data_IF_794323066439
#
_entry.id   IF_794323066439
#
_cell.length_a   1.000
_cell.length_b   1.000
_cell.length_c   1.000
_cell.angle_alpha   90.00
_cell.angle_beta   90.00
_cell.angle_gamma   90.00
#
_symmetry.space_group_name_H-M   'P 1'
#
loop_
_entity.id
_entity.type
_entity.pdbx_description
1 polymer ?
#
# COMPACT_ATOMS: atom_id res chain seq x y z
N UNK A 1 -41.15 79.39 -40.50
CA UNK A 1 -39.82 79.15 -40.29
C UNK A 1 -39.61 79.61 -39.05
N UNK A 2 -39.90 79.11 -37.93
CA UNK A 2 -39.84 79.86 -36.40
C UNK A 2 -39.61 79.34 -34.96
N UNK A 3 -39.75 77.67 -35.04
CA UNK A 3 -39.81 77.29 -34.37
C UNK A 3 -38.88 75.89 -33.81
N UNK A 4 -37.28 76.51 -34.51
CA UNK A 4 -36.51 75.01 -34.29
C UNK A 4 -35.23 75.80 -33.49
N UNK A 5 -35.02 77.00 -33.45
CA UNK A 5 -33.80 77.52 -32.77
C UNK A 5 -33.90 77.92 -31.44
N UNK A 6 -35.13 78.37 -31.09
CA UNK A 6 -35.79 78.85 -29.71
C UNK A 6 -35.51 77.36 -28.16
N UNK A 7 -35.87 76.48 -28.95
CA UNK A 7 -35.43 75.10 -27.74
C UNK A 7 -34.49 74.99 -27.60
N UNK A 8 -33.19 75.16 -28.15
CA UNK A 8 -32.42 74.94 -27.88
C UNK A 8 -30.95 75.59 -27.47
N UNK A 9 -31.57 76.68 -27.15
CA UNK A 9 -31.00 77.75 -26.16
C UNK A 9 -31.42 77.90 -24.57
N UNK A 10 -32.36 77.19 -24.63
CA UNK A 10 -32.89 77.33 -23.29
C UNK A 10 -32.83 75.88 -22.56
N UNK A 11 -32.13 74.80 -23.05
CA UNK A 11 -31.91 73.30 -22.60
C UNK A 11 -30.52 73.40 -22.01
N UNK A 12 -29.38 74.39 -22.37
CA UNK A 12 -28.07 74.52 -21.72
C UNK A 12 -28.24 74.58 -21.05
N UNK A 13 -28.44 76.37 -20.19
CA UNK A 13 -28.34 76.60 -18.90
C UNK A 13 -29.27 75.60 -17.91
N UNK A 14 -30.25 74.91 -18.07
CA UNK A 14 -30.93 74.06 -17.10
C UNK A 14 -30.03 73.20 -16.98
N UNK A 15 -29.54 71.86 -17.86
CA UNK A 15 -28.43 71.33 -17.58
C UNK A 15 -27.20 71.75 -16.45
N UNK A 16 -26.87 72.86 -17.45
CA UNK A 16 -25.41 73.36 -16.63
C UNK A 16 -25.79 73.42 -14.97
N UNK A 17 -27.29 74.11 -14.44
CA UNK A 17 -28.13 74.12 -13.25
C UNK A 17 -28.24 72.99 -12.47
N UNK A 18 -28.27 71.72 -13.08
CA UNK A 18 -28.51 70.48 -12.40
C UNK A 18 -26.80 70.24 -11.98
N UNK A 19 -26.74 70.21 -13.11
CA UNK A 19 -25.07 69.56 -13.19
C UNK A 19 -23.96 70.69 -11.58
N UNK A 20 -24.19 72.06 -11.99
CA UNK A 20 -24.02 72.84 -10.67
C UNK A 20 -24.70 72.13 -9.02
N UNK A 21 -25.84 72.04 -9.09
CA UNK A 21 -26.13 71.29 -8.00
C UNK A 21 -25.62 70.19 -7.63
N UNK A 22 -25.57 69.51 -8.62
CA UNK A 22 -24.89 68.33 -8.60
C UNK A 22 -23.59 67.98 -7.84
N UNK A 23 -22.58 68.99 -8.55
CA UNK A 23 -21.21 69.47 -8.46
C UNK A 23 -21.32 69.73 -6.46
N UNK A 24 -22.20 70.86 -6.41
CA UNK A 24 -21.96 71.14 -4.75
C UNK A 24 -22.75 70.57 -4.24
N UNK A 25 -23.59 68.75 -4.23
CA UNK A 25 -23.87 68.35 -3.44
C UNK A 25 -22.62 66.95 -3.37
N UNK A 26 -21.93 67.32 -4.29
CA UNK A 26 -20.88 66.05 -4.44
C UNK A 26 -19.63 66.97 -2.91
N UNK A 27 -19.35 68.01 -3.14
CA UNK A 27 -18.52 68.83 -3.10
C UNK A 27 -18.74 69.09 -1.51
N UNK A 28 -20.08 69.31 -0.80
CA UNK A 28 -20.71 68.75 0.10
C UNK A 28 -20.56 67.91 1.42
N UNK A 29 -20.83 66.65 0.39
CA UNK A 29 -20.83 65.32 0.90
C UNK A 29 -19.63 64.97 1.32
N UNK A 30 -17.96 65.84 0.11
CA UNK A 30 -16.99 65.12 0.44
C UNK A 30 -16.69 66.24 2.03
N UNK A 31 -16.66 67.31 2.02
CA UNK A 31 -16.26 68.69 2.60
C UNK A 31 -17.21 68.17 4.40
N UNK A 32 -18.95 67.51 4.13
CA UNK A 32 -18.82 66.66 5.55
C UNK A 32 -17.83 65.33 6.01
N UNK A 33 -17.77 64.65 4.90
CA UNK A 33 -17.37 63.65 4.85
C UNK A 33 -15.29 64.09 5.35
N UNK A 34 -15.29 65.21 5.07
CA UNK A 34 -13.78 64.99 5.75
C UNK A 34 -13.94 66.19 7.81
N UNK A 35 -14.75 66.70 7.25
CA UNK A 35 -14.95 66.81 8.62
C UNK A 35 -15.71 65.95 9.76
N UNK A 36 -16.26 65.40 9.47
CA UNK A 36 -16.97 63.99 10.06
C UNK A 36 -16.15 62.53 9.63
N UNK A 37 -15.12 62.15 10.43
CA UNK A 37 -14.25 61.28 10.19
C UNK A 37 -15.05 59.70 10.97
N UNK A 38 -15.92 59.93 11.66
CA UNK A 38 -16.85 59.09 12.57
C UNK A 38 -17.62 58.29 11.29
N UNK A 39 -18.30 58.91 10.34
CA UNK A 39 -18.84 58.05 9.24
C UNK A 39 -18.49 56.81 8.63
N UNK A 40 -17.26 57.07 8.57
CA UNK A 40 -15.73 56.03 7.93
C UNK A 40 -15.75 55.05 9.12
N UNK A 41 -16.05 55.21 10.24
CA UNK A 41 -16.02 54.38 11.16
C UNK A 41 -17.14 53.52 11.44
N UNK A 42 -18.69 53.93 10.75
CA UNK A 42 -19.71 53.55 11.08
C UNK A 42 -19.74 52.24 9.71
N UNK A 43 -19.64 52.69 8.46
CA UNK A 43 -18.92 52.08 7.45
C UNK A 43 -17.92 50.81 7.57
N UNK A 44 -16.92 51.34 8.21
CA UNK A 44 -16.25 50.32 8.55
C UNK A 44 -16.70 49.08 9.29
N UNK A 45 -17.45 49.60 10.53
CA UNK A 45 -18.32 48.69 11.70
C UNK A 45 -19.15 47.86 11.04
N UNK A 46 -19.86 48.27 9.79
CA UNK A 46 -21.16 47.49 8.95
C UNK A 46 -20.39 46.60 8.37
N UNK A 47 -19.07 46.92 7.74
CA UNK A 47 -18.03 45.89 6.47
C UNK A 47 -17.68 45.34 7.54
N UNK A 48 -17.32 45.40 8.69
CA UNK A 48 -16.18 44.36 9.44
C UNK A 48 -17.48 43.49 10.28
N UNK A 49 -19.03 44.02 10.32
CA UNK A 49 -20.37 42.87 10.94
C UNK A 49 -20.89 42.12 9.68
N UNK A 50 -20.21 42.65 8.17
CA UNK A 50 -20.48 41.88 7.33
C UNK A 50 -20.12 41.31 6.66
N UNK A 51 -18.41 41.33 6.96
CA UNK A 51 -17.33 40.02 6.57
C UNK A 51 -17.78 39.70 7.93
N UNK A 52 -18.00 37.80 7.60
CA UNK A 52 -18.06 37.06 8.92
C UNK A 52 -16.45 37.07 8.95
N UNK A 53 -16.30 37.06 10.37
CA UNK A 53 -14.85 37.15 10.71
C UNK A 53 -13.66 36.39 10.75
N UNK A 54 -13.09 36.61 9.47
CA UNK A 54 -11.85 36.18 8.56
C UNK A 54 -10.94 35.24 9.57
N UNK A 55 -11.00 35.42 10.94
CA UNK A 55 -10.11 35.44 12.36
C UNK A 55 -10.70 33.97 13.02
N UNK A 56 -12.03 33.65 12.79
CA UNK A 56 -12.02 32.32 13.63
C UNK A 56 -11.92 31.14 12.35
N UNK A 57 -10.90 30.51 12.45
CA UNK A 57 -10.63 29.28 11.93
C UNK A 57 -12.04 28.33 12.64
N UNK A 58 -12.70 28.13 12.15
CA UNK A 58 -13.44 27.38 13.04
C UNK A 58 -12.91 26.00 13.91
N UNK A 59 -12.98 25.39 14.73
CA UNK A 59 -12.55 24.30 14.81
C UNK A 59 -13.04 23.23 14.52
N UNK A 60 -13.98 23.50 13.71
CA UNK A 60 -14.09 21.98 12.73
C UNK A 60 -12.89 22.05 11.49
N UNK A 61 -12.45 23.33 10.88
CA UNK A 61 -11.13 23.51 10.11
C UNK A 61 -10.16 22.86 10.66
N UNK A 62 -10.18 23.21 11.97
CA UNK A 62 -8.63 23.11 12.66
C UNK A 62 -8.52 21.64 12.57
N UNK A 63 -9.90 20.59 12.91
CA UNK A 63 -10.06 19.09 13.01
C UNK A 63 -9.59 18.87 11.80
N UNK A 64 -10.05 19.26 11.01
CA UNK A 64 -9.92 18.72 9.01
C UNK A 64 -8.48 18.72 8.51
N UNK A 65 -7.92 20.34 9.35
CA UNK A 65 -6.58 19.92 9.17
C UNK A 65 -5.36 18.79 9.79
N UNK A 66 -6.15 18.74 10.44
CA UNK A 66 -5.17 18.19 11.65
C UNK A 66 -5.23 16.55 10.90
N UNK A 67 -6.44 16.17 10.70
CA UNK A 67 -6.49 15.07 10.55
C UNK A 67 -5.82 14.52 9.03
N UNK A 68 -6.01 15.74 7.82
CA UNK A 68 -5.55 15.45 6.60
C UNK A 68 -3.94 15.02 7.25
N UNK A 69 -3.08 15.97 7.82
CA UNK A 69 -1.95 16.01 8.21
C UNK A 69 -1.45 14.38 9.10
N UNK A 70 -2.18 14.19 9.84
CA UNK A 70 -2.23 12.79 10.43
C UNK A 70 -2.26 11.85 9.21
N UNK A 71 -3.40 11.72 8.30
CA UNK A 71 -3.66 10.71 7.31
C UNK A 71 -2.57 10.43 6.04
N UNK A 72 -1.84 11.70 5.83
CA UNK A 72 -0.73 11.86 5.31
C UNK A 72 0.80 11.34 5.85
N UNK A 73 0.83 11.45 6.96
CA UNK A 73 1.83 10.72 7.87
C UNK A 73 1.77 9.53 7.78
N UNK A 74 0.75 8.90 8.07
CA UNK A 74 0.08 7.55 7.80
C UNK A 74 0.83 7.00 6.51
N UNK A 75 0.16 7.51 5.17
CA UNK A 75 0.25 7.12 4.34
C UNK A 75 1.39 7.27 3.71
N UNK A 76 2.62 8.42 3.93
CA UNK A 76 4.04 8.36 4.22
C UNK A 76 4.87 7.04 4.86
N UNK A 77 4.69 6.54 5.70
CA UNK A 77 4.92 5.65 6.68
C UNK A 77 4.73 4.10 6.41
N UNK A 78 3.47 4.17 5.70
CA UNK A 78 3.01 2.62 4.87
C UNK A 78 3.68 2.67 3.46
N UNK A 79 3.83 4.05 2.63
CA UNK A 79 4.35 3.72 1.38
C UNK A 79 5.94 3.05 2.19
N UNK A 80 6.43 3.76 2.98
CA UNK A 80 8.36 3.20 3.59
C UNK A 80 8.06 1.34 3.69
N UNK A 81 6.66 1.27 4.49
CA UNK A 81 6.42 -0.12 5.09
C UNK A 81 6.26 -1.32 3.75
N UNK A 82 5.36 -0.55 2.41
CA UNK A 82 5.61 -1.05 1.20
C UNK A 82 7.12 -1.27 0.52
N UNK A 83 7.96 -0.57 0.60
CA UNK A 83 8.99 -0.67 0.25
C UNK A 83 9.58 -1.83 0.70
N UNK A 84 9.78 -1.45 2.43
CA UNK A 84 10.19 -2.15 2.68
C UNK A 84 10.33 -3.98 2.45
N UNK A 85 8.90 -4.01 2.50
CA UNK A 85 7.85 -5.59 1.83
C UNK A 85 8.72 -5.80 0.33
N UNK A 86 8.58 -5.16 -0.41
CA UNK A 86 9.29 -5.41 -1.57
C UNK A 86 9.86 -5.88 -1.62
N UNK A 87 11.10 -5.15 -0.70
CA UNK A 87 12.80 -5.74 -0.74
C UNK A 87 13.27 -6.99 -0.28
N UNK A 88 12.15 -6.89 1.03
CA UNK A 88 11.96 -8.45 1.84
C UNK A 88 11.23 -9.87 0.49
N UNK A 89 10.50 -9.52 -0.40
CA UNK A 89 10.08 -10.32 -1.43
C UNK A 89 10.76 -10.38 -2.42
N UNK A 90 11.64 -9.71 -2.96
CA UNK A 90 12.58 -9.78 -3.83
C UNK A 90 13.68 -10.56 -3.04
N UNK A 91 14.24 -10.60 -2.09
CA UNK A 91 15.08 -11.00 -1.35
C UNK A 91 15.01 -12.84 -1.32
N UNK A 92 13.63 -12.81 -1.20
CA UNK A 92 13.04 -14.38 -0.83
C UNK A 92 12.82 -14.64 -2.24
N UNK A 93 12.55 -14.27 -3.02
CA UNK A 93 12.55 -14.37 -4.65
C UNK A 93 13.96 -15.15 -5.15
N UNK A 94 15.24 -14.36 -4.88
CA UNK A 94 16.17 -14.56 -5.03
C UNK A 94 16.87 -16.10 -4.67
N UNK A 95 16.25 -16.34 -2.95
CA UNK A 95 16.56 -17.28 -2.27
C UNK A 95 15.95 -18.72 -3.16
N UNK A 96 14.94 -18.76 -3.49
CA UNK A 96 14.16 -19.60 -4.10
C UNK A 96 15.02 -19.79 -5.48
N UNK A 97 14.83 -18.78 -6.27
CA UNK A 97 15.90 -18.99 -7.36
C UNK A 97 17.39 -19.70 -7.26
N UNK A 98 18.22 -19.63 -6.09
CA UNK A 98 19.29 -20.36 -5.94
C UNK A 98 18.87 -21.53 -5.41
N UNK A 99 17.92 -21.77 -4.95
CA UNK A 99 17.46 -23.34 -4.38
C UNK A 99 16.85 -23.96 -5.49
N UNK A 100 16.54 -23.03 -6.17
CA UNK A 100 15.78 -24.35 -7.49
C UNK A 100 17.41 -24.61 -8.28
N UNK A 101 18.04 -23.44 -8.56
CA UNK A 101 19.66 -23.58 -9.44
C UNK A 101 20.24 -24.82 -8.85
N UNK A 102 20.16 -25.30 -7.24
CA UNK A 102 21.14 -26.48 -7.02
C UNK A 102 20.66 -27.44 -7.03
N UNK A 103 19.04 -27.15 -6.88
CA UNK A 103 18.15 -28.95 -7.21
C UNK A 103 18.47 -29.66 -8.84
N UNK A 104 18.52 -28.48 -9.98
CA UNK A 104 19.19 -28.24 -10.85
C UNK A 104 20.58 -29.02 -11.06
N UNK A 105 21.56 -28.81 -10.15
CA UNK A 105 22.87 -29.07 -10.27
C UNK A 105 22.92 -30.37 -10.03
N UNK A 106 22.37 -30.98 -8.88
CA UNK A 106 22.21 -32.22 -8.26
C UNK A 106 21.51 -33.21 -9.13
N UNK A 107 20.03 -32.85 -9.33
CA UNK A 107 19.65 -33.66 -10.50
C UNK A 107 20.36 -34.29 -11.91
N UNK A 108 21.00 -33.27 -12.57
CA UNK A 108 22.34 -33.71 -13.65
C UNK A 108 23.19 -34.59 -13.08
N UNK A 109 23.80 -34.61 -11.69
CA UNK A 109 24.67 -35.04 -11.44
C UNK A 109 24.26 -37.07 -10.82
N UNK A 110 22.84 -36.61 -10.43
CA UNK A 110 22.20 -37.95 -10.61
C UNK A 110 21.81 -38.59 -11.57
N UNK A 111 21.37 -37.70 -12.60
CA UNK A 111 21.23 -38.86 -14.24
C UNK A 111 22.46 -39.40 -14.59
N UNK A 112 23.60 -38.27 -14.45
CA UNK A 112 24.91 -38.91 -14.93
C UNK A 112 25.27 -40.45 -13.69
N UNK A 113 25.05 -40.47 -12.81
CA UNK A 113 25.25 -41.60 -12.12
C UNK A 113 24.50 -42.64 -12.10
N UNK A 114 23.45 -42.70 -12.41
CA UNK A 114 21.82 -43.14 -12.61
C UNK A 114 22.50 -44.29 -13.84
N UNK A 115 23.16 -43.28 -14.76
CA UNK A 115 23.59 -44.00 -16.31
C UNK A 115 24.69 -44.72 -15.88
N UNK A 116 25.89 -44.56 -14.93
CA UNK A 116 26.92 -45.13 -14.71
C UNK A 116 26.48 -46.77 -13.91
N UNK A 117 25.36 -47.09 -12.88
CA UNK A 117 24.79 -47.84 -12.21
C UNK A 117 24.33 -48.56 -13.52
N UNK A 118 23.83 -48.38 -14.62
CA UNK A 118 23.56 -49.24 -15.76
C UNK A 118 24.34 -50.15 -15.98
N UNK A 119 25.95 -49.67 -15.82
CA UNK A 119 27.29 -50.78 -16.25
C UNK A 119 27.10 -51.89 -15.36
N UNK A 120 27.51 -52.92 -15.86
CA UNK A 120 28.14 -54.06 -14.58
C UNK A 120 29.00 -53.72 -13.76
N UNK A 121 28.89 -53.92 -12.51
CA UNK A 121 29.81 -53.50 -11.37
C UNK A 121 30.75 -54.36 -11.27
N UNK A 122 32.17 -53.79 -11.51
CA UNK A 122 33.45 -54.35 -11.31
C UNK A 122 33.23 -55.36 -10.17
N UNK A 123 34.18 -56.11 -10.09
CA UNK A 123 34.36 -56.72 -8.55
C UNK A 123 35.13 -56.88 -8.15
N UNK A 124 34.52 -55.90 -6.98
CA UNK A 124 35.78 -54.92 -6.07
C UNK A 124 35.67 -56.45 -4.80
N UNK A 125 37.43 -56.58 -4.44
CA UNK A 125 37.73 -57.28 -3.53
C UNK A 125 37.01 -57.21 -2.31
N UNK A 126 36.71 -58.11 -1.80
CA UNK A 126 35.63 -57.98 -0.23
C UNK A 126 36.60 -57.76 0.83
N UNK A 127 37.40 -56.93 1.33
CA UNK A 127 38.10 -57.35 2.58
C UNK A 127 38.16 -56.57 3.63
N UNK A 128 38.70 -56.85 4.40
CA UNK A 128 38.19 -55.93 5.33
C UNK A 128 38.79 -54.17 5.53
N UNK A 129 40.46 -54.45 4.55
CA UNK A 129 40.68 -53.31 4.50
C UNK A 129 40.11 -52.80 3.78
N UNK A 130 39.34 -52.97 2.26
CA UNK A 130 38.77 -52.09 1.46
C UNK A 130 37.34 -51.64 2.31
N UNK A 131 36.81 -52.36 3.06
CA UNK A 131 35.53 -52.09 3.30
C UNK A 131 35.84 -50.68 4.61
N UNK A 132 37.21 -50.73 5.33
CA UNK A 132 37.55 -49.29 5.84
C UNK A 132 37.77 -48.29 5.80
N UNK A 133 38.19 -48.02 3.98
CA UNK A 133 38.39 -47.41 3.15
C UNK A 133 36.82 -46.63 2.46
N UNK A 134 36.18 -47.94 2.56
CA UNK A 134 34.82 -47.37 2.00
C UNK A 134 34.13 -46.66 3.13
N UNK A 135 34.21 -46.76 3.96
CA UNK A 135 33.72 -46.50 5.52
C UNK A 135 34.20 -44.60 5.67
N UNK A 136 35.74 -44.95 5.66
CA UNK A 136 36.63 -43.52 5.23
C UNK A 136 36.21 -42.60 4.20
N UNK A 137 35.59 -43.32 2.76
CA UNK A 137 34.99 -42.08 2.22
C UNK A 137 33.67 -42.04 2.48
N UNK A 138 32.95 -42.86 2.82
CA UNK A 138 31.55 -42.36 2.86
C UNK A 138 31.67 -40.85 4.22
N UNK A 139 32.29 -41.49 5.36
CA UNK A 139 32.25 -39.96 5.97
C UNK A 139 32.95 -38.68 5.76
N UNK A 140 33.86 -38.92 5.01
CA UNK A 140 34.67 -37.37 4.06
C UNK A 140 33.43 -37.22 3.47
N UNK A 141 32.75 -37.98 2.28
CA UNK A 141 31.94 -37.62 1.35
C UNK A 141 30.56 -36.70 2.20
N UNK A 142 30.34 -37.13 2.95
CA UNK A 142 28.76 -37.05 3.78
C UNK A 142 29.15 -35.43 4.70
N UNK A 143 30.58 -35.72 5.38
CA UNK A 143 31.13 -34.96 6.21
C UNK A 143 31.55 -33.27 5.04
N UNK A 144 31.78 -33.61 3.90
CA UNK A 144 31.70 -32.21 2.88
C UNK A 144 30.59 -32.11 2.28
N UNK A 145 29.59 -32.45 2.10
CA UNK A 145 28.37 -32.56 1.81
C UNK A 145 27.72 -31.34 2.47
N UNK A 146 27.62 -31.90 3.78
CA UNK A 146 27.27 -31.21 5.01
C UNK A 146 28.07 -29.68 5.55
N UNK A 147 29.18 -29.66 5.30
CA UNK A 147 30.08 -28.65 4.95
C UNK A 147 29.54 -27.54 4.08
N UNK A 148 29.19 -27.92 2.53
CA UNK A 148 28.29 -27.09 1.60
C UNK A 148 26.89 -26.61 2.16
N UNK A 149 26.26 -27.38 2.37
CA UNK A 149 24.81 -27.43 3.75
C UNK A 149 24.31 -28.04 2.54
N UNK A 150 24.40 -28.93 2.19
CA UNK A 150 23.63 -29.74 0.83
C UNK A 150 22.93 -31.10 1.96
N UNK A 151 23.40 -31.69 2.82
CA UNK A 151 22.73 -32.22 3.84
C UNK A 151 22.71 -32.00 5.40
N UNK A 152 21.57 -32.01 5.49
CA UNK A 152 21.04 -31.69 7.68
C UNK A 152 22.25 -32.44 8.25
N UNK A 153 22.27 -31.91 9.63
CA UNK A 153 23.15 -32.11 10.49
C UNK A 153 22.20 -33.92 10.68
N UNK A 154 21.19 -34.03 10.59
CA UNK A 154 20.49 -34.84 11.18
C UNK A 154 20.99 -36.30 10.07
N UNK A 155 20.90 -35.84 8.72
CA UNK A 155 21.57 -36.64 7.82
C UNK A 155 22.65 -36.98 7.80
N UNK A 156 23.39 -36.30 8.45
CA UNK A 156 24.93 -36.15 8.74
C UNK A 156 25.10 -37.10 9.66
N UNK A 157 24.31 -37.02 10.99
CA UNK A 157 24.43 -37.89 12.20
C UNK A 157 23.90 -39.41 11.88
N UNK A 158 23.27 -39.76 10.76
CA UNK A 158 22.26 -41.03 10.29
C UNK A 158 23.59 -41.43 9.27
N UNK A 159 24.72 -41.19 8.44
CA UNK A 159 25.20 -41.23 7.55
C UNK A 159 26.65 -41.96 8.88
N UNK A 160 27.22 -40.65 9.20
CA UNK A 160 27.99 -41.51 10.19
C UNK A 160 27.84 -42.79 11.16
N UNK A 161 26.79 -42.93 12.12
CA UNK A 161 26.14 -43.89 12.41
C UNK A 161 25.65 -45.55 11.93
N UNK A 162 25.49 -45.36 10.51
CA UNK A 162 25.34 -46.18 9.88
C UNK A 162 23.91 -46.65 9.56
N UNK A 163 23.01 -45.44 9.87
CA UNK A 163 21.23 -45.87 9.89
C UNK A 163 20.86 -45.35 8.78
N UNK A 164 19.51 -45.30 8.28
CA UNK A 164 18.51 -45.12 7.57
C UNK A 164 18.80 -45.29 6.26
N UNK A 165 19.72 -46.44 6.22
CA UNK A 165 20.35 -47.06 4.47
C UNK A 165 21.44 -46.05 4.50
N UNK A 166 22.17 -45.86 5.19
CA UNK A 166 23.37 -45.96 4.80
C UNK A 166 24.25 -46.80 5.33
N UNK A 167 24.88 -47.66 4.09
CA UNK A 167 25.95 -49.00 4.12
C UNK A 167 26.84 -48.70 4.21
N UNK A 168 27.85 -48.47 4.95
CA UNK A 168 29.46 -48.73 4.43
C UNK A 168 30.10 -49.90 3.37
N UNK A 169 29.15 -51.45 3.52
CA UNK A 169 29.31 -52.29 2.98
C UNK A 169 28.96 -52.05 1.57
N UNK A 170 28.08 -51.16 1.01
CA UNK A 170 27.67 -51.28 -0.42
C UNK A 170 28.77 -51.06 -1.09
N UNK A 171 28.71 -51.27 -2.39
CA UNK A 171 29.43 -50.99 -3.49
C UNK A 171 29.39 -49.25 -3.81
N UNK A 172 30.96 -48.88 -3.73
CA UNK A 172 31.12 -47.20 -4.08
C UNK A 172 30.35 -46.21 -4.56
N UNK A 173 29.86 -47.00 -5.95
CA UNK A 173 28.63 -46.31 -6.91
C UNK A 173 27.30 -45.93 -6.54
N UNK A 174 26.88 -47.08 -5.31
CA UNK A 174 26.01 -46.80 -4.79
C UNK A 174 25.84 -46.05 -3.67
N UNK A 175 26.67 -46.42 -3.12
CA UNK A 175 26.91 -45.23 -1.80
C UNK A 175 27.20 -43.43 -2.62
N UNK A 176 27.39 -43.29 -3.10
CA UNK A 176 27.43 -42.11 -4.17
C UNK A 176 26.12 -41.50 -4.15
N UNK A 177 25.29 -42.53 -4.76
CA UNK A 177 23.80 -43.02 -5.39
C UNK A 177 23.11 -42.28 -4.00
N UNK A 178 23.05 -43.18 -2.59
CA UNK A 178 22.43 -42.52 -1.89
C UNK A 178 22.97 -41.35 -1.33
N UNK A 179 23.84 -40.96 -1.60
CA UNK A 179 24.50 -39.86 -0.73
C UNK A 179 24.02 -38.67 -1.46
N UNK A 180 23.90 -38.85 -2.80
CA UNK A 180 23.65 -37.57 -3.85
C UNK A 180 22.36 -37.37 -3.87
N UNK A 181 20.80 -38.85 -3.91
CA UNK A 181 19.62 -38.89 -3.36
C UNK A 181 19.48 -38.43 -1.93
N UNK A 182 20.23 -38.24 -1.28
CA UNK A 182 19.85 -37.42 0.21
C UNK A 182 20.21 -36.52 -0.28
N UNK A 183 21.03 -35.95 -0.56
CA UNK A 183 21.25 -34.40 -1.04
C UNK A 183 19.92 -33.73 -1.85
N UNK A 184 19.75 -34.45 -3.46
CA UNK A 184 18.75 -33.82 -3.76
C UNK A 184 17.73 -33.97 -2.84
N UNK A 185 16.90 -34.99 -2.05
CA UNK A 185 15.69 -34.41 -1.14
C UNK A 185 15.83 -33.57 0.04
N UNK A 186 16.83 -33.20 0.27
CA UNK A 186 17.06 -32.06 1.48
C UNK A 186 17.31 -30.69 0.20
N UNK A 187 17.96 -30.56 -0.50
CA UNK A 187 17.46 -29.66 -1.17
C UNK A 187 16.12 -29.15 -1.97
N UNK A 188 15.47 -30.14 -2.56
CA UNK A 188 13.91 -29.77 -2.54
C UNK A 188 13.69 -29.48 -1.47
N UNK A 189 13.61 -30.04 -0.46
CA UNK A 189 12.90 -29.67 0.90
C UNK A 189 13.53 -28.07 1.30
N UNK A 190 14.84 -27.86 1.24
CA UNK A 190 15.25 -26.52 1.19
C UNK A 190 14.21 -25.51 0.48
N UNK A 191 13.83 -25.90 -0.79
CA UNK A 191 13.64 -24.86 -2.27
C UNK A 191 11.61 -25.05 -2.02
N UNK A 192 11.15 -26.10 -1.37
CA UNK A 192 9.97 -25.92 -1.16
C UNK A 192 9.50 -24.67 0.55
N UNK A 193 10.65 -24.89 0.83
CA UNK A 193 10.60 -23.69 1.98
C UNK A 193 11.36 -22.75 2.12
N UNK A 194 12.16 -22.38 0.73
CA UNK A 194 12.20 -20.83 0.12
C UNK A 194 10.80 -20.52 -0.38
N UNK A 195 10.29 -21.43 -1.11
CA UNK A 195 9.12 -20.86 -2.00
C UNK A 195 8.07 -20.65 -1.05
N UNK A 196 7.36 -21.78 0.11
CA UNK A 196 6.71 -20.72 1.42
C UNK A 196 7.17 -19.46 1.63
N UNK A 197 8.17 -19.54 2.48
CA UNK A 197 8.95 -17.81 2.43
C UNK A 197 8.25 -16.99 1.47
N UNK A 198 8.61 -17.23 0.17
CA UNK A 198 8.63 -15.99 -0.99
C UNK A 198 6.95 -15.90 -1.05
N UNK A 199 5.75 -16.89 -1.13
CA UNK A 199 4.42 -16.56 -1.03
C UNK A 199 3.95 -15.74 0.00
N UNK A 200 4.60 -16.14 1.25
CA UNK A 200 4.28 -15.14 2.77
C UNK A 200 4.69 -13.74 2.31
N UNK A 201 6.38 -13.61 1.88
CA UNK A 201 6.36 -12.44 1.57
C UNK A 201 5.80 -11.44 0.28
N UNK A 202 5.47 -12.24 -0.29
CA UNK A 202 4.83 -11.51 -1.72
C UNK A 202 3.19 -11.13 -1.12
N UNK A 203 3.06 -11.73 -0.21
CA UNK A 203 1.12 -11.47 0.30
C UNK A 203 1.21 -10.43 1.57
N UNK A 204 2.47 -10.32 2.24
CA UNK A 204 2.57 -9.31 2.61
C UNK A 204 2.71 -7.95 2.00
N UNK A 205 3.90 -8.05 1.17
CA UNK A 205 3.74 -7.28 -0.03
C UNK A 205 2.93 -6.38 -0.32
N UNK A 206 2.00 -7.42 -0.83
CA UNK A 206 0.65 -6.73 -1.44
C UNK A 206 0.16 -6.40 -0.48
N UNK A 207 -0.35 -6.63 0.31
CA UNK A 207 -0.91 -6.24 1.53
C UNK A 207 -0.81 -4.58 2.01
N UNK A 208 0.92 -4.84 2.18
CA UNK A 208 1.14 -3.41 2.26
C UNK A 208 1.24 -2.25 1.64
N UNK A 209 1.27 -2.58 0.17
CA UNK A 209 1.13 -2.22 -0.93
C UNK A 209 -0.42 -1.57 -1.28
N UNK A 210 -1.49 -2.26 -1.03
CA UNK A 210 -2.61 -2.06 -0.74
C UNK A 210 -2.98 -0.95 0.27
N UNK A 211 -2.70 -0.69 1.39
CA UNK A 211 -2.87 -0.69 2.43
C UNK A 211 -2.13 1.18 2.56
N UNK A 212 -1.29 1.01 1.65
CA UNK A 212 -0.56 2.60 1.46
C UNK A 212 -0.65 2.82 0.05
N UNK A 213 -2.04 2.20 -0.82
CA UNK A 213 -2.25 3.20 -1.78
C UNK A 213 -3.91 3.47 -1.20
N UNK A 214 -4.51 2.85 -0.28
CA UNK A 214 -5.37 3.24 0.51
C UNK A 214 -5.83 4.63 1.10
N UNK A 215 -4.21 4.67 2.07
CA UNK A 215 -4.22 5.78 2.50
C UNK A 215 -3.81 6.80 1.92
N UNK A 216 -3.05 6.74 0.67
CA UNK A 216 -2.94 7.87 -0.37
C UNK A 216 -4.35 8.45 -0.34
N UNK A 217 -4.82 7.65 -1.21
CA UNK A 217 -6.31 7.83 -1.28
C UNK A 217 -7.36 8.48 -0.43
N UNK A 218 -7.12 8.39 0.72
CA UNK A 218 -7.64 8.75 1.91
C UNK A 218 -7.08 10.44 2.37
N UNK A 219 -5.67 10.35 2.09
CA UNK A 219 -4.99 11.45 2.57
C UNK A 219 -5.41 12.70 1.47
N UNK A 220 -5.53 11.95 0.25
CA UNK A 220 -5.75 13.17 -0.80
C UNK A 220 -7.54 13.58 -0.88
N UNK A 221 -8.11 12.73 -0.41
CA UNK A 221 -9.41 12.92 -0.27
C UNK A 221 -9.89 14.39 0.73
N UNK A 222 -8.70 14.09 2.44
CA UNK A 222 -8.75 14.68 3.26
C UNK A 222 -8.40 15.92 3.28
N UNK A 223 -7.49 16.25 2.30
CA UNK A 223 -7.23 17.35 1.63
C UNK A 223 -7.47 18.26 1.43
N UNK A 224 -8.94 17.88 0.67
CA UNK A 224 -10.04 18.37 -0.13
C UNK A 224 -10.86 18.63 0.39
N UNK A 225 -11.51 18.29 1.39
CA UNK A 225 -12.54 18.40 2.50
C UNK A 225 -12.03 19.66 2.79
N UNK A 226 -13.67 20.60 2.71
CA UNK A 226 -14.30 21.95 3.08
C UNK A 226 -14.76 21.38 4.13
N UNK A 227 -15.10 22.42 5.36
CA UNK A 227 -15.90 21.94 6.28
C UNK A 227 -17.12 22.25 5.55
N UNK A 228 -18.09 21.75 6.32
CA UNK A 228 -19.61 21.68 5.96
C UNK A 228 -19.99 23.27 6.94
N UNK A 229 -20.46 23.82 5.82
CA UNK A 229 -20.80 25.45 6.50
C UNK A 229 -22.55 24.87 7.18
N UNK A 230 -22.67 24.27 8.39
CA UNK A 230 -24.06 24.88 8.61
C UNK A 230 -24.92 25.20 7.85
N UNK A 231 -25.62 25.22 7.02
CA UNK A 231 -27.19 26.02 6.24
C UNK A 231 -27.92 26.65 7.19
N UNK A 232 -27.17 27.61 7.70
CA UNK A 232 -27.77 28.38 8.80
C UNK A 232 -29.17 29.10 8.13
N UNK A 233 -30.10 28.57 7.35
CA UNK A 233 -31.03 29.43 6.52
C UNK A 233 -32.51 28.88 7.51
N UNK A 234 -32.84 28.42 8.58
CA UNK A 234 -34.16 28.58 8.96
C UNK A 234 -35.07 29.33 8.17
N UNK A 235 -35.53 28.77 6.63
CA UNK A 235 -36.91 29.45 6.26
C UNK A 235 -37.84 28.81 7.36
N UNK A 236 -38.76 29.91 7.74
CA UNK A 236 -39.74 29.51 8.55
C UNK A 236 -41.25 28.89 7.71
N UNK A 237 -40.99 28.26 8.11
CA UNK A 237 -42.55 27.71 8.12
C UNK A 237 -43.34 26.63 7.04
N UNK A 238 -43.30 25.63 7.05
CA UNK A 238 -44.12 25.06 6.41
C UNK A 238 -44.37 23.52 7.23
N UNK A 239 -45.92 23.89 8.62
CA UNK A 239 -45.87 22.77 9.31
C UNK A 239 -46.30 21.63 7.95
N UNK A 240 -45.97 20.71 7.80
CA UNK A 240 -46.77 19.93 7.02
C UNK A 240 -47.20 18.36 8.48
N UNK A 241 -48.31 18.72 8.12
CA UNK A 241 -49.11 17.26 9.01
C UNK A 241 -48.75 16.10 9.04
N UNK A 242 -48.39 15.24 9.83
CA UNK A 242 -47.81 13.73 9.85
C UNK A 242 -49.22 12.79 9.47
N UNK A 243 -49.17 12.07 8.03
CA UNK A 243 -50.18 11.05 8.05
C UNK A 243 -48.78 9.65 8.55
N UNK A 244 -49.90 9.23 9.32
CA UNK A 244 -49.69 7.65 10.22
C UNK A 244 -49.96 6.61 8.87
N UNK A 245 -48.70 5.14 8.98
CA UNK A 245 -48.89 3.80 8.92
C UNK A 245 -49.51 4.11 7.51
N UNK A 246 -48.67 3.48 6.95
CA UNK A 246 -48.81 1.35 6.33
C UNK A 246 -47.60 1.08 5.78
N UNK A 247 -46.53 0.26 6.30
CA UNK A 247 -45.55 -0.45 5.72
C UNK A 247 -45.95 -1.93 6.60
N UNK A 248 -46.53 -3.32 5.54
CA UNK A 248 -46.02 -4.23 6.06
C UNK A 248 -44.73 -4.91 5.96
N UNK A 249 -44.54 -6.45 7.35
CA UNK A 249 -43.06 -6.71 6.79
C UNK A 249 -42.52 -7.47 6.13
N UNK A 250 -41.39 -7.29 6.20
CA UNK A 250 -40.36 -7.85 5.09
C UNK A 250 -40.19 -9.47 5.72
N UNK A 251 -40.74 -10.41 4.74
CA UNK A 251 -40.31 -11.93 4.93
C UNK A 251 -38.69 -12.28 4.46
N UNK A 252 -38.02 -12.51 5.96
CA UNK A 252 -37.10 -13.63 5.84
C UNK A 252 -37.09 -14.68 4.78
N UNK A 253 -35.70 -13.72 3.54
CA UNK A 253 -35.23 -15.11 2.94
C UNK A 253 -33.92 -15.53 4.02
N UNK A 254 -34.26 -16.96 4.26
CA UNK A 254 -33.45 -17.76 5.03
C UNK A 254 -33.12 -18.77 3.67
N UNK A 255 -31.88 -19.50 3.58
CA UNK A 255 -31.43 -20.54 3.28
C UNK A 255 -31.43 -20.97 1.24
N UNK A 256 -30.03 -21.24 0.73
CA UNK A 256 -29.88 -22.14 0.05
C UNK A 256 -28.10 -21.96 -0.20
N UNK A 257 -27.10 -22.32 0.09
CA UNK A 257 -26.42 -23.67 0.45
C UNK A 257 -26.59 -24.82 -0.67
N UNK A 258 -25.78 -24.95 -1.93
CA UNK A 258 -25.83 -25.68 -2.80
C UNK A 258 -24.42 -25.25 -3.43
N UNK A 259 -22.84 -25.69 -2.94
CA UNK A 259 -22.41 -27.42 -2.93
C UNK A 259 -22.68 -28.15 -4.50
N UNK A 260 -21.81 -27.33 -5.39
CA UNK A 260 -21.24 -28.13 -6.40
C UNK A 260 -20.56 -29.16 -6.72
N UNK A 261 -20.15 -30.61 -6.69
CA UNK A 261 -19.13 -30.99 -6.87
C UNK A 261 -17.97 -31.25 -7.70
#
# INVERSE_FOLDING_TARGET
>A
MQTVLSSVLLDVPRAAVIWLALLGVIVAAVATLIVRPDLFRVGRRIRQAALPAESEVTPERQELHRYAEEVAVAAERAGVTAERRRAEWLTAQEAVEAAWQACQDIEVDLRRLAAATALPLPRTPQTPAEYADRERYLHRAARAAYERQELSEQQLGDALAHRNGWDPRRHPVEQELVLRRAVRDHLLAQHRAAAERERSAWHDAELAAASARSLRDEAFAAAGREPETPNLLPLPGTDHPTPAANRPPRTDFAQSRTAVA
#
